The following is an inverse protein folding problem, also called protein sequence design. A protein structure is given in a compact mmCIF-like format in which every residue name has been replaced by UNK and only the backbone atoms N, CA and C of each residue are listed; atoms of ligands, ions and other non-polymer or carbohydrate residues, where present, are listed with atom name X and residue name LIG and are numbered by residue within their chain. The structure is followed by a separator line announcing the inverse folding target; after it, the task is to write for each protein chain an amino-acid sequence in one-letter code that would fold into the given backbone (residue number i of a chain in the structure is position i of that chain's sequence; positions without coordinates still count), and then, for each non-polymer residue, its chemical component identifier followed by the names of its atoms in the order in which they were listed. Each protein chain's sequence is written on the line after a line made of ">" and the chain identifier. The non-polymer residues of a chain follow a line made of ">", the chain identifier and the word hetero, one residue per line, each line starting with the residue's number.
data_IF_646588799713
#
_entry.id   IF_646588799713
#
_cell.length_a   1.000
_cell.length_b   1.000
_cell.length_c   1.000
_cell.angle_alpha   90.00
_cell.angle_beta   90.00
_cell.angle_gamma   90.00
#
_symmetry.space_group_name_H-M   'P 1'
#
loop_
_entity.id
_entity.type
_entity.pdbx_description
1 polymer ?
#
# COMPACT_ATOMS: atom_id res chain seq x y z
N UNK A 1 5.13 -2.07 -6.72
CA UNK A 1 6.63 -2.84 -6.50
C UNK A 1 6.20 -4.61 -6.25
N UNK A 2 7.13 -5.18 -6.25
CA UNK A 2 7.02 -6.66 -5.97
C UNK A 2 7.33 -6.85 -4.50
N UNK A 3 6.48 -7.52 -3.46
CA UNK A 3 7.58 -8.33 -2.24
C UNK A 3 7.36 -9.56 -2.19
N UNK A 4 7.78 -10.54 -2.03
CA UNK A 4 7.84 -11.84 -1.58
C UNK A 4 7.62 -12.29 -0.35
N UNK A 5 6.42 -13.85 -0.63
CA UNK A 5 6.14 -13.70 0.87
C UNK A 5 6.53 -15.50 0.92
N UNK A 6 7.11 -15.91 1.55
CA UNK A 6 7.18 -17.65 1.85
C UNK A 6 6.20 -18.50 2.10
N UNK A 7 5.72 -19.27 1.36
CA UNK A 7 4.32 -19.95 1.53
C UNK A 7 4.37 -20.70 2.77
N UNK A 8 5.57 -21.20 3.04
CA UNK A 8 6.04 -22.13 4.28
C UNK A 8 5.99 -21.69 5.63
N UNK A 9 6.89 -20.63 5.12
CA UNK A 9 6.97 -19.87 6.84
C UNK A 9 6.66 -18.64 7.19
N UNK A 10 6.36 -18.00 5.78
CA UNK A 10 5.64 -16.79 5.63
C UNK A 10 6.30 -15.48 6.06
N UNK A 11 7.34 -15.86 6.29
CA UNK A 11 8.53 -14.67 5.84
C UNK A 11 8.16 -13.83 4.57
N UNK A 12 8.72 -12.61 4.75
CA UNK A 12 8.42 -11.48 3.85
C UNK A 12 9.79 -10.63 3.54
N UNK A 13 10.24 -10.70 2.43
CA UNK A 13 11.54 -10.06 1.58
C UNK A 13 10.83 -8.70 0.43
N UNK A 14 11.78 -7.97 0.54
CA UNK A 14 11.47 -6.63 0.06
C UNK A 14 12.21 -7.17 -1.67
N UNK A 15 12.75 -7.73 -2.00
CA UNK A 15 13.36 -8.05 -3.30
C UNK A 15 13.39 -9.48 -3.51
N UNK A 16 13.67 -9.95 -4.67
CA UNK A 16 13.50 -11.56 -4.95
C UNK A 16 15.12 -11.80 -4.79
N UNK A 17 15.99 -11.17 -4.78
CA UNK A 17 17.34 -11.89 -3.79
C UNK A 17 17.24 -12.31 -2.68
N UNK A 18 17.14 -11.35 -2.14
CA UNK A 18 16.46 -11.83 -0.80
C UNK A 18 15.75 -12.97 -0.28
N UNK A 19 14.73 -13.37 -1.32
CA UNK A 19 13.83 -14.42 -1.04
C UNK A 19 14.91 -15.21 -1.23
N UNK A 20 15.47 -15.63 -2.38
CA UNK A 20 16.49 -16.42 -3.01
C UNK A 20 17.13 -17.02 -2.16
N UNK A 21 18.01 -16.07 -1.54
CA UNK A 21 18.78 -16.42 -0.59
C UNK A 21 18.38 -17.28 0.98
N UNK A 22 16.83 -16.75 0.89
CA UNK A 22 16.14 -17.86 2.01
C UNK A 22 15.71 -19.19 1.19
N UNK A 23 15.61 -19.37 -0.01
CA UNK A 23 15.41 -20.94 -0.61
C UNK A 23 16.53 -21.32 -0.43
N UNK A 24 17.58 -21.17 -0.54
CA UNK A 24 18.97 -21.90 -0.68
C UNK A 24 19.67 -22.49 0.68
N UNK A 25 19.18 -21.44 1.82
CA UNK A 25 19.03 -21.67 3.08
C UNK A 25 18.57 -22.71 3.90
N UNK A 26 17.26 -22.65 3.37
CA UNK A 26 15.95 -23.48 4.09
C UNK A 26 15.35 -24.17 2.69
N UNK A 27 15.53 -25.72 2.78
CA UNK A 27 15.34 -27.13 1.92
C UNK A 27 13.32 -26.76 2.02
N UNK A 28 13.06 -26.35 0.81
CA UNK A 28 11.32 -26.51 0.78
C UNK A 28 10.96 -24.71 1.16
N UNK A 29 11.40 -24.08 0.95
CA UNK A 29 11.38 -22.94 1.51
C UNK A 29 11.55 -22.22 -0.17
N UNK A 30 11.42 -22.73 -1.42
CA UNK A 30 11.74 -22.42 -2.63
C UNK A 30 9.94 -21.94 -3.47
N UNK A 31 8.93 -21.47 -2.67
CA UNK A 31 7.53 -21.10 -3.61
C UNK A 31 7.20 -19.66 -2.88
N UNK A 32 7.38 -19.39 -3.54
CA UNK A 32 6.56 -17.85 -3.11
C UNK A 32 4.96 -17.47 -3.36
N UNK A 33 4.84 -16.69 -2.71
CA UNK A 33 3.88 -15.74 -3.20
C UNK A 33 4.18 -14.11 -3.32
N UNK A 34 4.18 -13.63 -4.43
CA UNK A 34 4.46 -12.29 -5.34
C UNK A 34 3.18 -11.33 -4.63
N UNK A 35 3.50 -10.37 -4.06
CA UNK A 35 2.65 -9.60 -4.12
C UNK A 35 2.81 -8.41 -4.08
N UNK A 36 1.81 -6.81 -4.87
CA UNK A 36 2.13 -6.03 -5.50
C UNK A 36 2.07 -5.13 -4.08
N UNK A 37 2.79 -4.15 -4.01
CA UNK A 37 2.90 -3.16 -2.79
C UNK A 37 3.16 -1.74 -3.05
N UNK A 38 2.98 -1.29 -2.17
CA UNK A 38 2.85 0.15 -2.35
C UNK A 38 4.14 0.47 -0.88
N UNK A 39 4.95 1.47 -1.30
CA UNK A 39 5.96 1.98 -0.24
C UNK A 39 5.68 3.44 0.07
N UNK A 40 5.04 2.94 1.39
CA UNK A 40 5.02 4.57 2.18
C UNK A 40 5.73 5.09 3.39
N UNK A 41 6.59 6.04 3.25
CA UNK A 41 7.37 7.00 4.37
C UNK A 41 6.55 7.62 5.27
N UNK A 42 6.24 7.31 6.32
CA UNK A 42 5.67 7.86 7.52
C UNK A 42 6.21 8.78 8.60
N UNK A 43 5.96 9.88 9.00
CA UNK A 43 6.50 10.48 10.55
C UNK A 43 6.09 9.22 11.40
N UNK A 44 7.00 9.72 12.24
CA UNK A 44 7.39 8.43 13.65
C UNK A 44 5.92 8.03 14.88
N UNK A 45 5.34 9.47 14.41
CA UNK A 45 4.10 9.33 15.22
C UNK A 45 3.29 8.24 14.72
N UNK A 46 2.82 8.41 13.12
CA UNK A 46 1.95 7.16 12.36
C UNK A 46 2.22 6.06 12.66
N UNK A 47 3.47 5.97 12.27
CA UNK A 47 4.50 4.60 12.50
C UNK A 47 4.02 3.91 13.34
N UNK A 48 4.39 4.12 14.50
CA UNK A 48 3.95 3.64 15.59
C UNK A 48 2.38 3.39 16.18
N UNK A 49 2.03 4.76 15.78
CA UNK A 49 0.47 4.28 16.00
C UNK A 49 -0.42 2.82 15.08
N UNK A 50 0.78 2.57 13.87
CA UNK A 50 0.06 1.48 13.81
C UNK A 50 0.87 0.53 13.85
N UNK A 51 1.73 0.46 14.53
CA UNK A 51 2.39 -0.71 14.74
C UNK A 51 2.35 -1.19 15.84
N UNK A 52 1.50 -0.34 16.64
CA UNK A 52 0.80 -0.44 18.03
C UNK A 52 -0.48 -1.11 17.69
N UNK A 53 -1.19 -1.11 16.55
CA UNK A 53 -2.29 -1.40 16.21
C UNK A 53 -3.54 -0.41 16.45
N UNK A 54 -3.32 0.91 16.78
CA UNK A 54 -4.24 1.56 17.33
C UNK A 54 -4.70 2.37 15.83
N UNK A 55 -3.96 2.90 14.94
CA UNK A 55 -4.32 3.30 13.52
C UNK A 55 -4.48 1.90 13.02
N UNK A 56 -5.65 1.70 12.07
CA UNK A 56 -5.66 0.54 11.24
C UNK A 56 -6.04 1.39 9.74
N UNK A 57 -5.64 2.79 9.38
CA UNK A 57 -6.19 2.71 8.36
C UNK A 57 -4.63 4.20 7.88
N UNK A 58 -4.85 3.98 6.76
CA UNK A 58 -3.46 5.13 6.09
C UNK A 58 -3.89 6.65 5.25
N UNK A 59 -3.65 7.40 5.24
CA UNK A 59 -4.13 8.61 3.92
C UNK A 59 -3.02 9.24 3.23
N UNK A 60 -3.53 9.33 2.11
CA UNK A 60 -2.59 10.12 1.10
C UNK A 60 -3.95 11.14 0.71
N UNK A 61 -3.60 12.27 0.27
CA UNK A 61 -4.10 13.53 -0.47
C UNK A 61 -4.32 12.84 -1.77
N UNK A 62 -5.44 13.60 -2.54
CA UNK A 62 -6.02 13.20 -3.91
C UNK A 62 -5.37 14.03 -4.57
N UNK A 63 -3.88 13.97 -5.12
CA UNK A 63 -2.83 14.85 -5.34
C UNK A 63 -2.30 14.18 -6.34
N UNK A 64 -2.21 14.76 -7.66
CA UNK A 64 -1.69 13.63 -8.89
C UNK A 64 -1.00 13.13 -9.05
N UNK A 65 -0.21 13.44 -8.56
CA UNK A 65 1.33 12.47 -7.48
C UNK A 65 0.66 11.14 -7.36
N UNK A 66 -0.38 11.09 -6.50
CA UNK A 66 -1.30 9.44 -5.42
C UNK A 66 -2.22 8.76 -6.70
N UNK A 67 -2.94 9.86 -7.46
CA UNK A 67 -3.62 8.78 -8.42
C UNK A 67 -2.90 7.99 -9.21
N UNK A 68 -1.87 8.78 -10.13
CA UNK A 68 -0.95 8.03 -11.00
C UNK A 68 -0.86 6.61 -10.03
N UNK A 69 -0.29 6.48 -9.05
CA UNK A 69 -0.12 5.85 -7.97
C UNK A 69 -0.53 4.50 -7.86
N UNK A 70 -1.94 5.23 -7.47
CA UNK A 70 -3.37 3.96 -6.86
C UNK A 70 -4.35 4.22 -7.54
N UNK A 71 -4.39 4.75 -8.94
CA UNK A 71 -5.67 4.80 -9.61
C UNK A 71 -5.12 3.58 -10.92
N UNK A 72 -6.27 2.91 -11.53
CA UNK A 72 -5.64 1.90 -12.43
C UNK A 72 -7.19 2.08 -13.30
N UNK A 73 -6.68 1.96 -14.66
CA UNK A 73 -8.32 1.47 -15.28
C UNK A 73 -8.29 0.68 -16.03
N UNK A 74 -9.36 -0.30 -15.29
CA UNK A 74 -9.36 -1.85 -15.51
C UNK A 74 -9.67 -2.43 -16.71
N UNK A 75 -10.24 -1.44 -17.89
CA UNK A 75 -10.72 -1.74 -19.06
C UNK A 75 -9.32 -1.46 -20.01
N UNK A 76 -8.29 -1.00 -20.51
CA UNK A 76 -6.93 -0.67 -20.94
C UNK A 76 -5.99 -0.79 -20.12
N UNK A 77 -5.63 -1.73 -19.38
CA UNK A 77 -4.28 -2.12 -18.07
C UNK A 77 -3.73 -1.31 -17.88
N UNK A 78 -4.32 0.26 -18.21
CA UNK A 78 -3.18 1.30 -18.06
C UNK A 78 -3.44 1.83 -16.58
N UNK A 79 -2.28 2.01 -16.14
CA UNK A 79 -2.62 3.36 -15.02
C UNK A 79 -2.86 4.42 -15.46
N UNK A 80 -3.28 5.24 -14.62
CA UNK A 80 -4.01 6.68 -14.66
C UNK A 80 -2.57 7.20 -15.39
N UNK A 81 -3.11 7.87 -16.77
CA UNK A 81 -2.35 8.47 -17.57
C UNK A 81 -2.78 9.84 -17.84
N UNK A 82 -4.20 10.43 -18.22
CA UNK A 82 -4.83 11.33 -18.74
C UNK A 82 -6.23 11.53 -18.26
N UNK A 83 -5.96 11.45 -16.75
CA UNK A 83 -7.61 12.56 -16.46
C UNK A 83 -7.23 13.98 -16.28
N UNK A 84 -7.63 14.70 -18.02
CA UNK A 84 -7.72 15.98 -18.59
C UNK A 84 -7.50 17.03 -17.20
N UNK A 85 -8.52 16.48 -16.73
CA UNK A 85 -9.06 17.46 -15.59
C UNK A 85 -8.15 17.73 -14.24
N UNK A 86 -7.19 17.24 -14.25
CA UNK A 86 -6.77 17.58 -12.62
C UNK A 86 -7.32 17.90 -11.68
N UNK A 87 -8.35 17.21 -11.65
CA UNK A 87 -8.90 16.77 -10.06
C UNK A 87 -9.21 15.32 -10.18
N UNK A 88 -9.48 15.23 -9.08
CA UNK A 88 -9.93 13.55 -8.77
C UNK A 88 -11.11 13.88 -9.28
N UNK A 89 -10.99 12.95 -10.28
CA UNK A 89 -12.28 12.26 -11.13
C UNK A 89 -13.16 11.72 -10.07
N UNK A 90 -14.09 11.97 -9.52
CA UNK A 90 -14.97 11.13 -8.46
C UNK A 90 -15.78 10.57 -9.72
N UNK A 91 -16.05 10.73 -10.91
CA UNK A 91 -16.30 10.10 -12.30
C UNK A 91 -15.41 8.59 -12.80
N UNK A 92 -14.08 8.99 -12.39
CA UNK A 92 -12.90 8.16 -12.62
C UNK A 92 -12.85 6.93 -11.24
N UNK A 93 -13.38 7.23 -10.53
CA UNK A 93 -13.95 6.25 -9.35
C UNK A 93 -15.10 5.67 -9.38
N UNK A 94 -16.20 6.51 -9.54
CA UNK A 94 -17.37 6.29 -10.19
C UNK A 94 -17.66 5.12 -11.08
N UNK A 95 -17.02 5.50 -12.41
CA UNK A 95 -17.33 5.07 -13.38
C UNK A 95 -16.17 3.65 -13.87
N UNK A 96 -15.74 3.61 -13.67
CA UNK A 96 -14.38 2.30 -14.26
C UNK A 96 -12.46 2.25 -13.90
N UNK A 97 -12.47 3.41 -12.75
CA UNK A 97 -11.01 3.56 -12.28
C UNK A 97 -11.28 2.98 -11.02
N UNK A 98 -10.88 1.83 -10.94
CA UNK A 98 -10.72 1.51 -9.56
C UNK A 98 -9.39 1.79 -8.65
N UNK A 99 -9.29 1.66 -7.47
CA UNK A 99 -7.54 1.44 -6.87
C UNK A 99 -7.12 0.57 -7.29
N UNK A 100 -5.39 0.57 -7.90
CA UNK A 100 -4.82 -0.30 -7.95
C UNK A 100 -5.06 -1.45 -7.34
N UNK A 101 -5.07 -2.50 -7.40
CA UNK A 101 -5.40 -3.91 -6.66
C UNK A 101 -3.73 -3.81 -5.70
N UNK A 102 -3.27 -3.20 -4.97
CA UNK A 102 -2.38 -3.70 -3.78
C UNK A 102 -2.72 -4.57 -3.06
N UNK A 103 -1.75 -5.31 -2.85
CA UNK A 103 -2.19 -6.90 -2.04
C UNK A 103 -1.50 -6.53 -0.83
N UNK A 104 -0.26 -5.40 -0.51
CA UNK A 104 0.23 -5.16 0.70
C UNK A 104 0.66 -3.48 0.46
N UNK A 105 1.09 -3.15 1.62
CA UNK A 105 1.77 -1.81 1.73
C UNK A 105 2.92 -1.70 2.86
N UNK A 106 4.13 -1.41 2.38
CA UNK A 106 5.34 -1.05 3.44
C UNK A 106 5.62 0.13 3.71
N UNK A 107 5.31 -0.06 4.98
CA UNK A 107 5.88 1.45 5.48
C UNK A 107 7.43 1.40 6.16
N UNK A 108 7.95 2.51 5.66
CA UNK A 108 8.92 2.77 6.43
C UNK A 108 9.10 3.82 7.36
N UNK A 109 9.57 3.62 8.44
CA UNK A 109 9.92 5.30 9.51
C UNK A 109 10.82 5.86 9.21
N UNK A 110 9.84 6.94 8.75
CA UNK A 110 10.89 8.38 7.94
C UNK A 110 11.45 7.34 7.27
N UNK A 111 12.88 8.18 6.44
CA UNK A 111 13.66 7.73 6.11
C UNK A 111 15.04 6.42 6.06
N UNK A 112 14.58 5.74 7.42
CA UNK A 112 15.56 5.03 7.88
C UNK A 112 15.12 4.07 7.66
N UNK A 113 16.03 2.99 7.45
CA UNK A 113 15.93 0.87 7.14
C UNK A 113 14.87 0.61 7.94
N UNK A 114 14.28 1.41 8.61
CA UNK A 114 13.00 0.43 9.46
C UNK A 114 11.92 0.13 8.99
N UNK A 115 11.08 -0.64 8.99
CA UNK A 115 9.66 -1.09 8.32
C UNK A 115 9.05 -2.32 8.57
N UNK A 116 7.44 -1.93 8.13
CA UNK A 116 6.93 -2.84 8.37
C UNK A 116 5.86 -3.25 6.87
N UNK A 117 5.77 -4.28 7.35
CA UNK A 117 4.21 -4.71 6.24
C UNK A 117 3.12 -5.02 6.49
N UNK A 118 2.03 -4.60 5.82
CA UNK A 118 0.18 -4.70 6.49
C UNK A 118 -0.06 -5.55 4.52
N UNK A 119 -0.92 -6.12 5.19
CA UNK A 119 -1.59 -6.35 3.92
C UNK A 119 -2.64 -5.80 3.73
N UNK A 120 -3.12 -5.26 2.30
CA UNK A 120 -4.16 -4.20 2.59
C UNK A 120 -5.86 -4.73 2.13
N UNK A 121 -6.61 -4.22 3.39
CA UNK A 121 -8.00 -5.19 3.08
C UNK A 121 -8.59 -4.07 1.46
N UNK A 122 -8.39 -2.81 1.31
CA UNK A 122 -9.30 -2.31 0.12
C UNK A 122 -8.50 -0.77 0.09
N UNK A 123 -8.57 0.00 -0.45
CA UNK A 123 -8.20 1.36 -0.82
C UNK A 123 -9.83 2.01 -1.23
N UNK A 124 -10.28 3.26 -0.44
CA UNK A 124 -11.15 3.95 -0.75
C UNK A 124 -11.28 5.14 -0.78
N UNK A 125 -11.68 5.97 -1.35
CA UNK A 125 -12.17 7.68 -0.94
C UNK A 125 -12.95 8.13 0.08
N UNK A 126 -12.61 9.35 0.93
CA UNK A 126 -13.62 9.47 1.98
C UNK A 126 -12.86 10.47 2.73
N UNK A 127 -13.42 10.51 3.98
CA UNK A 127 -12.46 11.34 4.85
C UNK A 127 -12.09 10.78 6.11
N UNK A 128 -10.81 10.62 6.38
CA UNK A 128 -10.09 9.81 7.13
C UNK A 128 -10.53 10.60 8.46
N UNK A 129 -10.03 9.94 9.58
CA UNK A 129 -9.96 9.91 11.23
C UNK A 129 -8.73 11.03 11.14
N UNK A 130 -9.27 12.41 11.88
CA UNK A 130 -8.42 13.84 11.91
C UNK A 130 -7.50 13.35 13.57
N UNK A 131 -7.52 12.39 14.12
CA UNK A 131 -6.92 11.64 15.32
C UNK A 131 -5.80 10.61 14.37
N UNK A 132 -5.74 10.31 13.59
CA UNK A 132 -5.23 9.47 12.89
C UNK A 132 -4.36 10.02 11.56
N UNK A 133 -4.54 11.39 11.25
CA UNK A 133 -3.55 12.30 10.64
C UNK A 133 -4.12 12.55 9.57
N UNK A 134 -5.71 12.46 9.00
CA UNK A 134 -6.22 12.86 8.10
C UNK A 134 -6.82 14.18 7.96
N UNK A 135 -6.48 15.15 7.02
CA UNK A 135 -7.34 16.38 7.13
C UNK A 135 -8.49 16.76 7.42
N UNK A 136 -8.85 17.39 7.89
CA UNK A 136 -10.43 17.93 8.64
C UNK A 136 -10.86 18.15 7.19
N UNK A 137 -12.31 17.74 7.36
CA UNK A 137 -13.45 18.10 6.02
C UNK A 137 -12.64 17.91 4.56
N UNK A 138 -11.72 17.11 4.53
CA UNK A 138 -11.31 16.92 3.09
C UNK A 138 -10.95 15.26 2.77
N UNK A 139 -11.32 14.98 1.46
CA UNK A 139 -11.42 13.60 1.21
C UNK A 139 -10.20 13.18 0.63
N UNK A 140 -9.69 11.99 1.36
CA UNK A 140 -8.48 11.33 0.81
C UNK A 140 -8.63 9.63 0.36
N UNK A 141 -7.58 9.49 -0.28
CA UNK A 141 -7.24 8.02 0.03
C UNK A 141 -7.25 7.35 1.17
N UNK A 142 -7.98 6.77 1.19
CA UNK A 142 -8.23 5.56 2.63
C UNK A 142 -7.60 4.22 2.25
N UNK A 143 -6.35 4.18 2.64
CA UNK A 143 -5.80 2.45 2.83
C UNK A 143 -6.08 1.86 4.07
N UNK A 144 -6.98 0.93 3.97
CA UNK A 144 -7.71 0.00 5.44
C UNK A 144 -6.36 -1.09 5.12
N UNK A 145 -5.67 -1.23 6.35
CA UNK A 145 -5.40 -2.46 6.71
C UNK A 145 -5.72 -3.43 7.40
N UNK A 146 -5.47 -4.55 6.85
CA UNK A 146 -6.18 -5.84 7.15
C UNK A 146 -4.89 -7.13 8.55
N UNK A 147 -3.79 -7.34 8.27
CA UNK A 147 -2.82 -7.90 9.00
C UNK A 147 -1.64 -7.33 8.72
N UNK A 148 -0.64 -7.47 9.82
CA UNK A 148 0.39 -7.63 10.05
C UNK A 148 1.30 -8.69 9.44
N UNK A 149 2.33 -8.55 8.20
CA UNK A 149 3.25 -9.20 8.02
C UNK A 149 4.32 -9.89 8.16
N UNK A 150 4.85 -8.04 8.73
CA UNK A 150 6.05 -8.07 9.29
C UNK A 150 6.71 -7.09 10.56
#
# INVERSE_FOLDING_TARGET
>A
MKIYQCTRCGKVFLNEHEADMHSLAFVGHGNWKVLRAIHLPLKAEWYEMIERGEKKEEYRLLSLHWLKRMCYNWESGDRYIDCKQGALCRECLKNEYMAYPFDAVVFRYGYTKRFMVWSIKNISIGQGRTEWGAPKNKETFIIKLKERLV
#
